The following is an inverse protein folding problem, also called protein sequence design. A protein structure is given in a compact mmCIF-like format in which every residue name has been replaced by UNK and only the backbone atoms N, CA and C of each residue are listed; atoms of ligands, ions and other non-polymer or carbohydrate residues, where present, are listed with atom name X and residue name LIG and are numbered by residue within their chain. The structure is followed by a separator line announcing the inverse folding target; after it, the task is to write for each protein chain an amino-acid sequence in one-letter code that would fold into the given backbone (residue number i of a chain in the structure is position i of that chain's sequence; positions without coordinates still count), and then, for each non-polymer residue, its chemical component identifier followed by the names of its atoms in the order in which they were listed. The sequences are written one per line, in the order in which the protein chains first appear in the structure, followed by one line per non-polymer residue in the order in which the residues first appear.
data_IF_918524952485
#
_entry.id   IF_918524952485
#
_cell.length_a   1.000
_cell.length_b   1.000
_cell.length_c   1.000
_cell.angle_alpha   90.00
_cell.angle_beta   90.00
_cell.angle_gamma   90.00
#
_symmetry.space_group_name_H-M   'P 1'
#
loop_
_entity.id
_entity.type
_entity.pdbx_description
1 polymer ?
#
# COMPACT_ATOMS: atom_id res chain seq x y z
N UNK A 1 22.98 35.54 -45.00
CA UNK A 1 21.36 34.65 -44.72
C UNK A 1 22.31 33.26 -44.58
N UNK A 2 21.90 32.74 -43.63
CA UNK A 2 20.98 32.55 -42.42
C UNK A 2 22.01 31.62 -41.24
N UNK A 3 21.82 32.19 -40.01
CA UNK A 3 22.38 31.50 -38.97
C UNK A 3 21.37 30.60 -38.24
N UNK A 4 21.79 29.60 -37.92
CA UNK A 4 20.45 28.41 -37.35
C UNK A 4 20.68 28.70 -35.98
N UNK A 5 19.52 29.35 -35.09
CA UNK A 5 19.22 29.54 -34.24
C UNK A 5 19.15 28.08 -33.39
N UNK A 6 20.40 27.79 -32.74
CA UNK A 6 20.12 26.61 -31.75
C UNK A 6 18.80 26.42 -30.75
N UNK A 7 18.56 25.49 -30.55
CA UNK A 7 17.22 24.98 -29.55
C UNK A 7 17.95 25.55 -28.49
N UNK A 8 16.80 26.69 -27.41
CA UNK A 8 17.06 27.06 -26.27
C UNK A 8 17.05 25.50 -25.25
N UNK A 9 17.47 25.50 -24.26
CA UNK A 9 17.90 25.16 -23.49
C UNK A 9 16.37 24.34 -22.44
N UNK A 10 15.48 24.76 -22.81
CA UNK A 10 13.93 24.55 -22.46
C UNK A 10 13.50 22.97 -22.51
N UNK A 11 13.98 22.57 -23.67
CA UNK A 11 13.80 21.20 -23.89
C UNK A 11 14.32 19.70 -23.17
N UNK A 12 15.56 20.24 -22.16
CA UNK A 12 16.14 19.45 -21.33
C UNK A 12 15.23 19.69 -20.33
N UNK A 13 14.51 20.84 -19.64
CA UNK A 13 14.13 21.05 -18.58
C UNK A 13 12.19 20.23 -18.77
N UNK A 14 11.78 20.31 -19.33
CA UNK A 14 10.70 20.03 -20.07
C UNK A 14 10.69 18.34 -19.94
N UNK A 15 11.81 17.59 -20.14
CA UNK A 15 12.11 16.09 -19.88
C UNK A 15 12.43 15.59 -18.67
N UNK A 16 13.06 16.66 -18.03
CA UNK A 16 13.43 16.34 -16.14
C UNK A 16 12.53 16.39 -15.15
N UNK A 17 10.98 17.20 -15.75
CA UNK A 17 9.83 16.92 -15.42
C UNK A 17 8.91 16.39 -15.34
N UNK A 18 9.32 15.25 -16.59
CA UNK A 18 8.33 14.48 -16.59
C UNK A 18 8.71 12.94 -16.31
N UNK A 19 10.43 12.98 -16.06
CA UNK A 19 11.05 12.14 -15.40
C UNK A 19 10.63 12.13 -13.91
N UNK A 20 10.45 13.33 -13.41
CA UNK A 20 9.60 13.32 -11.88
C UNK A 20 8.21 12.68 -11.17
N UNK A 21 7.63 12.49 -12.45
CA UNK A 21 6.02 11.93 -11.92
C UNK A 21 6.08 9.99 -12.26
N UNK A 22 6.73 9.88 -12.42
CA UNK A 22 7.14 8.30 -12.90
C UNK A 22 7.39 7.49 -11.60
N UNK A 23 7.83 8.00 -10.48
CA UNK A 23 7.65 7.18 -9.18
C UNK A 23 6.95 7.10 -8.06
N UNK A 24 5.85 7.56 -8.37
CA UNK A 24 4.56 7.63 -6.76
C UNK A 24 4.16 6.26 -7.26
N UNK A 25 3.63 5.30 -6.05
CA UNK A 25 3.06 4.32 -5.67
C UNK A 25 1.88 4.76 -5.94
N UNK A 26 0.83 4.44 -6.65
CA UNK A 26 -0.52 5.04 -6.32
C UNK A 26 -1.42 4.75 -5.77
N UNK A 27 -1.08 3.60 -4.88
CA UNK A 27 -1.81 3.17 -4.32
C UNK A 27 -1.43 3.71 -2.78
N UNK A 28 -2.60 4.79 -1.88
CA UNK A 28 -1.76 4.98 -0.21
C UNK A 28 -2.44 3.95 0.78
N UNK A 29 -1.33 3.50 1.65
CA UNK A 29 -1.77 2.76 2.87
C UNK A 29 -1.24 3.30 3.84
N UNK A 30 -2.52 3.90 4.99
CA UNK A 30 -2.23 4.20 6.26
C UNK A 30 -3.11 3.57 7.28
N UNK A 31 -1.92 4.00 8.28
CA UNK A 31 -3.21 3.67 9.51
C UNK A 31 -4.77 4.56 9.57
N UNK A 32 -5.68 3.61 10.30
CA UNK A 32 -6.52 4.20 10.41
C UNK A 32 -6.44 5.05 11.54
N UNK A 33 -7.32 5.94 11.55
CA UNK A 33 -7.16 6.88 13.12
C UNK A 33 -8.04 6.06 14.36
N UNK A 34 -7.19 5.88 15.37
CA UNK A 34 -7.82 5.20 16.33
C UNK A 34 -8.01 3.80 16.60
N UNK A 35 -7.73 3.16 15.61
CA UNK A 35 -7.51 1.87 15.40
C UNK A 35 -6.16 1.28 15.11
N UNK A 36 -5.19 1.88 16.12
CA UNK A 36 -4.14 1.46 15.83
C UNK A 36 -3.26 0.21 17.14
N UNK A 37 -4.38 -0.38 17.68
CA UNK A 37 -3.90 -1.39 18.79
C UNK A 37 -4.19 -2.75 18.39
N UNK A 38 -3.28 -3.55 18.78
CA UNK A 38 -3.60 -5.61 18.79
C UNK A 38 -5.02 -5.45 19.54
N UNK A 39 -5.64 -6.56 18.91
CA UNK A 39 -4.69 -7.91 18.07
C UNK A 39 -5.67 -7.48 16.24
N UNK A 40 -6.11 -5.94 16.15
CA UNK A 40 -6.61 -6.22 15.07
C UNK A 40 -6.47 -4.48 14.64
N UNK A 41 -5.55 -3.80 14.33
CA UNK A 41 -5.72 -2.81 13.79
C UNK A 41 -5.81 -2.54 12.76
N UNK A 42 -6.66 -1.35 11.87
CA UNK A 42 -7.08 -1.03 10.93
C UNK A 42 -6.31 -0.35 10.07
N UNK A 43 -6.36 -0.56 8.70
CA UNK A 43 -5.35 0.10 7.63
C UNK A 43 -6.92 1.03 6.73
N UNK A 44 -6.19 1.96 6.05
CA UNK A 44 -6.60 2.41 4.72
C UNK A 44 -6.16 2.47 3.40
N UNK A 45 -6.82 2.54 2.74
CA UNK A 45 -6.38 2.29 1.19
C UNK A 45 -6.78 2.87 0.61
N UNK A 46 -6.25 3.64 -0.20
CA UNK A 46 -6.73 4.87 -1.05
C UNK A 46 -6.09 5.34 -2.67
N UNK A 47 -6.56 5.33 -3.50
CA UNK A 47 -6.29 5.09 -4.97
C UNK A 47 -6.66 6.46 -5.44
N UNK A 48 -5.40 7.75 -5.39
CA UNK A 48 -5.84 8.96 -5.96
C UNK A 48 -6.55 9.25 -7.93
N UNK A 49 -6.17 7.90 -8.11
CA UNK A 49 -6.83 7.64 -9.77
C UNK A 49 -8.17 7.28 -9.40
N UNK A 50 -8.51 6.69 -8.57
CA UNK A 50 -10.14 6.14 -8.09
C UNK A 50 -10.44 6.58 -7.14
N UNK A 51 -11.26 7.80 -7.06
CA UNK A 51 -11.82 8.04 -5.36
C UNK A 51 -12.57 7.47 -5.48
N UNK A 52 -13.29 6.67 -6.43
CA UNK A 52 -14.55 6.13 -6.02
C UNK A 52 -14.27 4.94 -5.09
N UNK A 53 -13.23 4.26 -5.82
CA UNK A 53 -12.41 2.59 -5.05
C UNK A 53 -11.25 2.17 -4.95
N UNK A 54 -10.34 2.25 -4.33
CA UNK A 54 -8.68 1.77 -5.02
C UNK A 54 -8.96 0.17 -5.31
N UNK A 55 -7.94 0.20 -6.11
CA UNK A 55 -8.36 -0.84 -7.26
C UNK A 55 -6.59 -1.79 -6.85
N UNK A 56 -7.65 -2.45 -5.97
CA UNK A 56 -6.29 -3.87 -5.62
C UNK A 56 -7.03 -5.13 -5.32
N UNK A 57 -6.50 -6.59 -5.63
CA UNK A 57 -6.77 -7.84 -5.39
C UNK A 57 -6.15 -8.64 -4.17
N UNK A 58 -5.27 -8.28 -3.85
CA UNK A 58 -3.93 -9.04 -3.02
C UNK A 58 -3.87 -8.02 -2.19
N UNK A 59 -4.17 -8.47 -0.74
CA UNK A 59 -3.30 -7.86 0.39
C UNK A 59 -2.56 -9.06 1.22
N UNK A 60 -1.36 -8.45 1.20
CA UNK A 60 -0.50 -9.26 2.38
C UNK A 60 0.57 -8.71 3.29
N UNK A 61 0.46 -9.56 4.28
CA UNK A 61 1.06 -8.67 5.45
C UNK A 61 2.28 -9.69 5.84
N UNK A 62 3.47 -9.40 6.14
CA UNK A 62 4.79 -9.71 6.14
C UNK A 62 5.67 -9.29 7.34
N UNK A 63 6.06 -10.10 7.80
CA UNK A 63 7.31 -9.83 8.94
C UNK A 63 8.88 -9.40 8.66
N UNK A 64 9.62 -8.44 9.36
CA UNK A 64 10.70 -7.85 8.86
C UNK A 64 11.75 -9.34 7.95
N UNK A 65 11.67 -10.78 8.59
CA UNK A 65 12.24 -11.64 8.18
C UNK A 65 11.56 -12.23 6.26
N UNK A 66 10.35 -11.28 6.26
CA UNK A 66 10.14 -11.63 4.80
C UNK A 66 9.11 -13.25 4.67
N UNK A 67 9.07 -13.49 6.38
CA UNK A 67 7.63 -14.61 6.54
C UNK A 67 6.59 -14.18 6.17
N UNK A 68 5.78 -14.82 5.69
CA UNK A 68 3.99 -14.25 5.47
C UNK A 68 3.30 -14.49 6.69
N UNK A 69 2.53 -13.21 7.54
CA UNK A 69 1.81 -12.99 8.57
C UNK A 69 0.03 -13.23 8.07
N UNK A 70 0.10 -12.83 6.75
CA UNK A 70 -1.83 -12.78 6.53
C UNK A 70 -1.50 -12.98 4.86
N UNK A 71 -2.61 -13.33 4.26
CA UNK A 71 -2.47 -13.46 2.76
C UNK A 71 -4.11 -13.52 2.26
N UNK A 72 -4.49 -12.50 1.49
CA UNK A 72 -6.00 -12.39 0.98
C UNK A 72 -5.58 -11.94 -0.29
N UNK A 73 -6.95 -12.49 -1.01
CA UNK A 73 -7.24 -12.60 -2.25
C UNK A 73 -7.99 -12.61 -2.66
N UNK A 74 -8.96 -11.36 -3.38
CA UNK A 74 -10.12 -11.56 -3.80
C UNK A 74 -10.74 -12.54 -4.78
N UNK A 75 -11.78 -12.94 -4.60
CA UNK A 75 -12.35 -13.99 -5.33
C UNK A 75 -13.88 -13.30 -5.88
N UNK A 76 -14.26 -13.33 -7.39
CA UNK A 76 -13.84 -13.90 -8.39
C UNK A 76 -12.37 -12.79 -8.19
N UNK A 77 -11.13 -13.49 -9.00
CA UNK A 77 -10.30 -12.49 -9.00
C UNK A 77 -10.12 -11.50 -9.73
N UNK A 78 -9.90 -10.32 -9.17
CA UNK A 78 -10.15 -8.90 -10.05
C UNK A 78 -10.04 -7.66 -8.44
N UNK A 79 -10.72 -6.76 -8.93
CA UNK A 79 -10.21 -5.07 -8.25
C UNK A 79 -11.97 -4.78 -8.18
N UNK A 80 -12.71 -5.57 -8.29
CA UNK A 80 -14.29 -5.37 -8.03
C UNK A 80 -14.23 -5.20 -6.96
N UNK A 81 -13.71 -5.94 -5.47
CA UNK A 81 -14.27 -6.51 -4.41
C UNK A 81 -13.36 -5.98 -3.45
N UNK A 82 -12.39 -5.03 -4.11
CA UNK A 82 -11.25 -3.94 -3.27
C UNK A 82 -12.81 -3.43 -1.85
N UNK A 83 -11.69 -2.90 -0.95
CA UNK A 83 -12.14 -1.93 -0.12
C UNK A 83 -11.29 -0.80 0.52
N UNK A 84 -12.37 0.36 0.76
CA UNK A 84 -10.78 1.51 1.01
C UNK A 84 -10.73 1.14 2.67
N UNK A 85 -11.05 0.04 3.53
CA UNK A 85 -10.66 -0.17 4.92
C UNK A 85 -10.29 -1.52 5.25
N UNK A 86 -9.48 -1.43 5.58
CA UNK A 86 -9.39 -3.32 5.79
C UNK A 86 -8.63 -3.49 7.29
N UNK A 87 -8.92 -4.61 7.90
CA UNK A 87 -9.05 -4.76 9.57
C UNK A 87 -8.02 -6.01 9.57
N UNK A 88 -6.46 -6.09 10.04
CA UNK A 88 -6.06 -7.24 10.17
C UNK A 88 -6.76 -8.33 10.44
N UNK A 89 -6.64 -9.38 9.66
CA UNK A 89 -7.15 -10.88 10.68
C UNK A 89 -8.74 -10.90 10.23
N UNK A 90 -9.45 -10.31 9.51
CA UNK A 90 -10.46 -10.45 9.24
C UNK A 90 -10.80 -10.02 7.75
N UNK A 91 -10.99 -11.07 6.84
CA UNK A 91 -10.83 -11.11 5.35
C UNK A 91 -12.26 -9.94 5.12
N UNK A 92 -11.66 -9.21 3.86
CA UNK A 92 -13.18 -7.92 4.03
C UNK A 92 -14.32 -8.92 2.84
N UNK A 93 -15.35 -8.59 1.97
CA UNK A 93 -16.69 -8.92 1.56
C UNK A 93 -15.42 -9.58 -0.12
N UNK A 94 -15.40 -10.30 -0.34
CA UNK A 94 -15.14 -10.68 -2.09
C UNK A 94 -13.69 -10.79 -2.01
N UNK A 95 -13.15 -11.00 -0.70
CA UNK A 95 -12.12 -11.83 -0.31
C UNK A 95 -12.03 -12.94 0.42
N UNK A 96 -11.03 -14.04 0.07
CA UNK A 96 -10.50 -15.30 0.57
C UNK A 96 -9.32 -14.99 1.45
N UNK A 97 -9.17 -15.60 2.45
CA UNK A 97 -7.76 -15.75 2.71
C UNK A 97 -7.32 -16.85 2.02
N UNK A 98 -5.93 -17.13 1.70
CA UNK A 98 -4.73 -17.95 0.85
C UNK A 98 -3.78 -17.95 2.31
N UNK A 99 -3.48 -17.39 3.00
CA UNK A 99 -2.76 -17.81 4.25
C UNK A 99 -3.60 -16.92 5.55
N UNK A 100 -4.36 -17.70 6.30
CA UNK A 100 -4.67 -17.65 7.61
C UNK A 100 -3.58 -16.48 8.26
N UNK A 101 -4.35 -15.44 9.14
CA UNK A 101 -3.85 -14.62 10.23
C UNK A 101 -2.97 -14.75 10.94
N UNK A 102 -1.94 -14.27 11.63
CA UNK A 102 -0.86 -15.22 12.50
C UNK A 102 -1.19 -13.63 13.42
N UNK A 103 -0.94 -14.24 14.59
CA UNK A 103 -1.14 -13.17 15.78
C UNK A 103 0.17 -12.12 15.48
N UNK A 104 0.22 -10.94 15.68
CA UNK A 104 1.39 -10.31 15.15
C UNK A 104 1.78 -9.90 16.78
N UNK A 105 2.96 -9.66 16.77
CA UNK A 105 3.66 -9.64 18.42
C UNK A 105 3.84 -8.44 19.00
N UNK A 106 3.88 -7.86 19.94
CA UNK A 106 4.59 -6.77 20.61
C UNK A 106 6.21 -7.03 20.29
N UNK A 107 6.65 -5.98 20.05
CA UNK A 107 7.78 -5.71 19.69
C UNK A 107 8.34 -6.14 18.09
N UNK A 108 6.94 -6.24 17.10
CA UNK A 108 6.91 -6.68 16.21
C UNK A 108 7.01 -5.67 15.17
N UNK A 109 7.92 -6.27 13.95
CA UNK A 109 8.18 -4.87 12.59
C UNK A 109 7.13 -5.72 11.88
N UNK A 110 6.48 -5.25 10.58
CA UNK A 110 5.65 -5.86 9.76
C UNK A 110 5.74 -4.60 8.66
N UNK A 111 5.17 -5.55 7.47
CA UNK A 111 4.89 -4.89 6.19
C UNK A 111 3.68 -5.14 5.61
N UNK A 112 2.52 -4.40 5.33
CA UNK A 112 1.01 -4.56 4.44
C UNK A 112 1.30 -3.99 2.99
N UNK A 113 1.25 -4.99 2.56
CA UNK A 113 1.45 -4.86 0.95
C UNK A 113 -0.35 -4.93 0.41
N UNK A 114 -0.80 -3.96 -0.70
CA UNK A 114 -1.68 -4.04 -1.31
C UNK A 114 -1.23 -4.18 -2.75
N UNK A 115 -1.73 -5.16 -3.46
CA UNK A 115 -1.66 -5.16 -5.01
C UNK A 115 -2.47 -5.35 -5.79
N UNK A 116 -2.72 -4.50 -6.61
CA UNK A 116 -3.33 -4.38 -7.99
C UNK A 116 -2.97 -4.26 -9.30
N UNK A 117 -3.14 -3.62 -10.43
CA UNK A 117 -2.42 -2.75 -11.12
C UNK A 117 -1.41 -1.93 -10.71
N UNK A 118 -1.55 -1.11 -9.48
CA UNK A 118 -0.56 -0.67 -8.53
C UNK A 118 -0.41 -1.26 -7.52
N UNK A 119 0.81 -0.69 -6.68
CA UNK A 119 0.93 -1.29 -5.36
C UNK A 119 0.90 0.07 -4.42
N UNK A 120 0.28 -0.44 -3.05
CA UNK A 120 0.89 0.25 -2.10
C UNK A 120 1.48 -0.41 -0.96
N UNK A 121 2.37 0.26 -0.27
CA UNK A 121 2.83 -0.57 1.03
C UNK A 121 3.12 0.54 2.48
N UNK A 122 2.66 -0.04 3.90
CA UNK A 122 3.02 0.20 4.73
C UNK A 122 3.56 -0.55 5.66
N UNK A 123 4.85 0.19 6.25
CA UNK A 123 5.86 -0.53 6.97
C UNK A 123 5.22 -0.03 8.55
N UNK A 124 5.16 -0.64 9.19
CA UNK A 124 4.60 -0.47 11.09
C UNK A 124 5.12 -1.45 11.96
N UNK A 125 5.64 -0.99 13.20
CA UNK A 125 6.38 -1.58 14.56
C UNK A 125 4.82 -1.62 15.14
N UNK A 126 4.83 -2.49 16.16
CA UNK A 126 4.37 -2.79 17.00
C UNK A 126 4.89 -2.50 18.46
N UNK A 127 4.59 -1.87 19.18
CA UNK A 127 4.83 -1.32 20.92
C UNK A 127 4.69 -2.85 21.64
N UNK A 128 5.87 -2.66 23.03
CA UNK A 128 5.66 -3.42 23.99
C UNK A 128 3.92 -3.76 24.57
N UNK A 129 3.41 -2.19 24.43
CA UNK A 129 1.47 -2.26 24.79
C UNK A 129 0.53 -2.66 23.87
N UNK A 130 1.50 -3.03 22.45
CA UNK A 130 0.70 -3.61 21.63
C UNK A 130 0.03 -2.15 20.71
N UNK A 131 0.67 -1.41 20.60
CA UNK A 131 0.19 0.45 19.54
C UNK A 131 0.98 -0.24 19.03
N UNK A 132 0.54 0.37 17.74
CA UNK A 132 0.84 0.09 16.50
C UNK A 132 0.93 1.44 15.50
N UNK A 133 2.30 1.49 15.31
CA UNK A 133 2.85 3.04 14.48
C UNK A 133 3.28 2.70 13.18
N UNK A 134 3.17 3.47 12.16
CA UNK A 134 3.45 3.77 11.18
C UNK A 134 4.88 4.33 10.91
N UNK A 135 5.93 3.32 10.52
CA UNK A 135 7.24 3.37 10.31
C UNK A 135 7.96 3.77 9.09
N UNK A 136 8.92 4.39 8.67
CA UNK A 136 9.54 4.47 7.72
C UNK A 136 10.23 2.65 7.06
N UNK A 137 10.20 2.84 5.67
CA UNK A 137 10.59 1.09 5.09
C UNK A 137 11.75 0.81 5.96
#
# INVERSE_FOLDING_TARGET
MKSPRGAGPWWCSALLLLLLTACRPVLQVSLAAGAQQLPAPRFEVEDPEHPDRPRYNTVQVLDRGGALFWHLRAEPFGDLNSVGSLTYGEPPSGFIAVEEPRALQPGGRYALFVVGKNRGTLHFDVDAEGHVTAVPP
#
